data_IF_865113109912
#
_entry.id   IF_865113109912
#
_cell.length_a   1.000
_cell.length_b   1.000
_cell.length_c   1.000
_cell.angle_alpha   90.00
_cell.angle_beta   90.00
_cell.angle_gamma   90.00
#
_symmetry.space_group_name_H-M   'P 1'
#
loop_
_entity.id
_entity.type
_entity.pdbx_description
1 polymer ?
#
# COMPACT_ATOMS: atom_id res chain seq x y z
N UNK A 1 -3.32 9.44 -41.20
CA UNK A 1 -1.77 8.36 -42.24
C UNK A 1 -1.19 8.81 -41.27
N UNK A 2 0.03 7.74 -41.80
CA UNK A 2 1.15 7.72 -41.12
C UNK A 2 2.12 8.05 -42.10
N UNK A 3 3.37 8.66 -41.65
CA UNK A 3 4.62 8.71 -42.34
C UNK A 3 5.72 8.53 -41.22
N UNK A 4 6.30 7.68 -41.67
CA UNK A 4 7.87 7.07 -41.38
C UNK A 4 8.51 8.23 -41.68
N UNK A 5 9.65 8.71 -40.98
CA UNK A 5 10.55 9.60 -40.99
C UNK A 5 12.33 9.08 -40.35
N UNK A 6 12.86 9.37 -40.91
CA UNK A 6 14.52 9.28 -40.65
C UNK A 6 15.57 10.53 -40.60
N UNK A 7 15.94 11.08 -39.56
CA UNK A 7 16.52 12.39 -39.39
C UNK A 7 17.94 12.17 -38.92
N UNK A 8 18.78 12.83 -39.46
CA UNK A 8 19.62 13.17 -39.30
C UNK A 8 20.12 13.45 -37.67
N UNK A 9 21.15 14.14 -36.51
CA UNK A 9 20.60 15.44 -35.58
C UNK A 9 20.63 16.32 -36.20
N UNK A 10 19.62 17.32 -35.72
CA UNK A 10 19.57 18.10 -35.86
C UNK A 10 18.42 18.58 -37.01
N UNK A 11 18.90 17.70 -38.18
CA UNK A 11 17.92 17.46 -39.01
C UNK A 11 16.77 17.64 -39.53
N UNK A 12 16.22 17.81 -40.43
CA UNK A 12 14.52 18.55 -41.02
C UNK A 12 13.92 17.46 -42.42
N UNK A 13 12.91 17.34 -41.93
CA UNK A 13 12.29 16.73 -43.01
C UNK A 13 10.90 17.67 -43.13
N UNK A 14 10.29 17.73 -44.39
CA UNK A 14 9.21 17.69 -44.84
C UNK A 14 7.97 17.16 -45.07
N UNK A 15 6.75 17.08 -44.47
CA UNK A 15 5.93 16.39 -44.77
C UNK A 15 4.71 16.93 -45.21
N UNK A 16 4.08 16.82 -46.85
CA UNK A 16 3.20 17.43 -47.21
C UNK A 16 1.77 16.87 -46.78
N UNK A 17 0.97 17.16 -46.10
CA UNK A 17 0.08 16.47 -45.33
C UNK A 17 -1.00 17.65 -45.01
N UNK A 18 -2.52 17.47 -45.33
CA UNK A 18 -3.28 18.49 -44.96
C UNK A 18 -3.96 18.44 -43.99
N UNK A 19 -4.65 18.56 -42.76
CA UNK A 19 -4.90 17.74 -41.28
C UNK A 19 -5.40 19.02 -40.28
N UNK A 20 -6.00 18.43 -38.86
CA UNK A 20 -5.91 18.82 -38.13
C UNK A 20 -5.37 18.73 -36.77
N UNK A 21 -5.09 17.43 -37.18
CA UNK A 21 -4.22 16.86 -35.75
C UNK A 21 -2.61 16.06 -36.05
N UNK A 22 -2.02 15.95 -35.03
CA UNK A 22 -0.41 15.45 -35.33
C UNK A 22 -0.74 14.70 -33.85
N UNK A 23 -0.07 13.38 -34.33
CA UNK A 23 0.43 12.34 -33.05
C UNK A 23 2.04 11.93 -33.46
N UNK A 24 2.82 12.17 -32.38
CA UNK A 24 4.16 11.26 -32.62
C UNK A 24 4.18 10.08 -32.21
N UNK A 25 4.35 9.03 -33.00
CA UNK A 25 3.42 7.96 -32.54
C UNK A 25 4.83 7.02 -31.72
N UNK A 26 5.85 6.94 -32.12
CA UNK A 26 6.93 5.99 -31.66
C UNK A 26 8.22 7.15 -32.56
N UNK A 27 9.10 7.07 -31.91
CA UNK A 27 10.48 7.28 -32.06
C UNK A 27 11.86 7.24 -31.15
N UNK A 28 12.87 7.61 -31.49
CA UNK A 28 14.13 7.40 -30.43
C UNK A 28 14.50 8.55 -29.93
N UNK A 29 13.78 9.78 -30.07
CA UNK A 29 13.84 11.02 -29.20
C UNK A 29 13.34 11.98 -29.41
N UNK A 30 13.24 13.37 -29.28
CA UNK A 30 12.39 14.67 -29.35
C UNK A 30 12.52 14.80 -30.32
N UNK A 31 11.04 15.77 -31.14
CA UNK A 31 11.12 16.03 -32.38
C UNK A 31 9.88 17.49 -31.80
N UNK A 32 10.62 18.24 -32.82
CA UNK A 32 9.64 19.63 -33.05
C UNK A 32 9.11 19.10 -34.48
N UNK A 33 7.59 19.61 -33.96
CA UNK A 33 6.75 19.92 -35.30
C UNK A 33 6.64 20.99 -35.74
N UNK A 34 6.48 21.93 -36.73
CA UNK A 34 6.61 23.41 -37.35
C UNK A 34 5.54 23.34 -37.67
N UNK A 35 4.40 24.16 -38.45
CA UNK A 35 2.95 24.10 -38.57
C UNK A 35 3.20 25.18 -40.14
N UNK A 36 2.42 24.48 -41.15
CA UNK A 36 2.70 25.71 -41.84
C UNK A 36 1.87 27.12 -42.26
N UNK A 37 0.50 27.21 -41.02
CA UNK A 37 0.42 28.31 -40.42
C UNK A 37 0.69 28.77 -39.55
N UNK A 38 2.28 28.42 -39.13
CA UNK A 38 2.82 29.20 -37.78
C UNK A 38 3.16 28.11 -36.60
N UNK A 39 3.72 28.95 -35.45
CA UNK A 39 3.86 28.01 -34.52
C UNK A 39 4.60 26.39 -34.55
N UNK A 40 5.18 26.34 -33.54
CA UNK A 40 5.69 25.12 -33.55
C UNK A 40 5.40 24.38 -31.99
N UNK A 41 5.43 22.46 -31.95
CA UNK A 41 4.88 21.73 -31.00
C UNK A 41 6.47 20.85 -30.54
N UNK A 42 6.92 21.04 -29.70
CA UNK A 42 8.04 19.99 -29.47
C UNK A 42 7.22 18.64 -28.66
N UNK A 43 7.35 17.42 -29.45
CA UNK A 43 6.84 16.13 -28.96
C UNK A 43 7.82 15.57 -28.35
N UNK A 44 7.58 14.51 -27.92
CA UNK A 44 8.00 12.88 -27.02
C UNK A 44 7.38 12.11 -27.52
N UNK A 45 8.02 10.92 -27.87
CA UNK A 45 7.01 9.69 -28.37
C UNK A 45 6.29 9.24 -27.50
N UNK A 46 5.15 9.25 -28.30
CA UNK A 46 3.40 8.60 -27.45
C UNK A 46 2.49 10.16 -27.71
N UNK A 47 3.07 11.80 -27.44
CA UNK A 47 2.52 12.73 -27.40
C UNK A 47 2.21 13.35 -29.04
N UNK A 48 0.65 13.95 -28.99
CA UNK A 48 -0.10 14.55 -29.82
C UNK A 48 -0.79 15.67 -29.61
N UNK A 49 -1.17 16.60 -30.48
CA UNK A 49 -1.65 17.78 -30.38
C UNK A 49 -2.88 17.83 -31.31
N UNK A 50 -4.10 18.03 -31.66
CA UNK A 50 -5.56 18.13 -31.61
C UNK A 50 -6.03 20.10 -31.63
N UNK A 51 -6.44 19.87 -33.30
CA UNK A 51 -7.08 21.76 -33.22
C UNK A 51 -5.96 22.28 -34.15
N UNK A 52 -4.92 21.85 -34.42
CA UNK A 52 -4.16 22.46 -34.71
C UNK A 52 -4.25 22.52 -36.38
N UNK A 53 -4.95 23.66 -37.22
CA UNK A 53 -4.83 23.55 -38.61
C UNK A 53 -3.82 23.28 -39.37
N UNK A 54 -3.02 23.02 -40.77
CA UNK A 54 -1.88 22.38 -41.23
C UNK A 54 -2.54 21.76 -42.36
N UNK A 55 -1.00 22.10 -43.49
CA UNK A 55 -1.59 21.99 -45.06
C UNK A 55 -0.25 21.10 -45.27
N UNK A 56 1.07 21.47 -44.63
CA UNK A 56 2.05 20.87 -44.92
C UNK A 56 2.73 21.47 -42.95
N UNK A 57 3.96 20.32 -43.05
CA UNK A 57 4.51 19.97 -41.22
C UNK A 57 5.94 19.63 -41.49
N UNK A 58 6.61 20.60 -40.72
CA UNK A 58 8.22 20.58 -41.18
C UNK A 58 8.53 19.69 -39.86
N UNK A 59 9.44 18.43 -39.71
CA UNK A 59 9.73 17.82 -38.29
C UNK A 59 11.33 18.32 -38.20
N UNK A 60 11.56 18.19 -36.70
CA UNK A 60 12.85 18.74 -36.89
C UNK A 60 13.22 17.88 -35.49
N UNK A 61 14.57 17.30 -35.85
CA UNK A 61 14.94 16.61 -34.39
C UNK A 61 15.25 17.54 -33.43
N UNK A 62 14.94 17.46 -32.19
CA UNK A 62 15.39 18.23 -31.23
C UNK A 62 16.54 17.42 -30.10
N UNK A 63 16.61 15.83 -30.11
CA UNK A 63 17.29 14.90 -29.91
C UNK A 63 18.99 15.30 -29.61
N UNK A 64 19.18 16.43 -30.62
CA UNK A 64 20.73 16.51 -31.09
C UNK A 64 21.39 15.00 -31.87
N UNK A 65 20.54 14.32 -31.51
CA UNK A 65 20.52 12.19 -32.40
C UNK A 65 20.17 12.00 -33.40
N UNK A 66 20.55 11.20 -34.31
CA UNK A 66 20.24 10.51 -35.60
C UNK A 66 18.68 9.87 -34.98
N UNK A 67 17.23 10.72 -35.12
CA UNK A 67 16.17 10.01 -35.18
C UNK A 67 15.03 9.44 -36.50
N UNK A 68 15.06 8.31 -36.12
CA UNK A 68 13.98 7.39 -36.90
C UNK A 68 12.52 7.48 -35.54
N UNK A 69 11.26 7.38 -36.71
CA UNK A 69 10.34 7.28 -36.02
C UNK A 69 9.08 7.59 -36.82
N UNK A 70 7.37 7.76 -36.51
CA UNK A 70 6.65 7.78 -37.20
C UNK A 70 5.39 8.39 -36.79
N UNK A 71 4.96 9.25 -37.68
CA UNK A 71 3.95 10.47 -37.24
C UNK A 71 3.00 10.14 -38.24
N UNK A 72 1.41 10.39 -36.98
CA UNK A 72 0.31 10.19 -37.37
C UNK A 72 -0.09 11.62 -38.12
N UNK A 73 -0.60 11.97 -39.05
CA UNK A 73 -1.18 13.29 -39.56
C UNK A 73 -2.61 13.32 -39.94
N UNK A 74 -3.08 14.07 -40.26
CA UNK A 74 -4.31 13.95 -41.09
C UNK A 74 -5.81 14.89 -41.04
N UNK A 75 -6.59 14.49 -41.36
CA UNK A 75 -7.99 15.74 -41.26
C UNK A 75 -9.50 14.59 -39.98
N UNK A 76 -8.82 13.69 -40.03
CA UNK A 76 -9.58 12.46 -39.17
C UNK A 76 -10.01 12.54 -37.87
N UNK A 77 -10.70 12.45 -37.11
CA UNK A 77 -10.96 12.26 -35.72
C UNK A 77 -10.27 11.06 -35.23
N UNK A 78 -8.66 10.39 -35.40
CA UNK A 78 -8.87 8.98 -35.14
C UNK A 78 -7.99 9.41 -33.46
N UNK A 79 -8.61 8.93 -32.57
CA UNK A 79 -7.99 8.93 -30.83
C UNK A 79 -7.65 7.80 -30.74
N UNK A 80 -6.54 7.23 -30.86
CA UNK A 80 -5.98 6.15 -30.00
C UNK A 80 -4.88 6.61 -28.97
N UNK A 81 -5.94 6.53 -27.46
CA UNK A 81 -5.28 7.12 -26.37
C UNK A 81 -4.49 5.50 -25.84
N UNK A 82 -4.18 4.80 -26.69
CA UNK A 82 -3.47 3.52 -25.96
C UNK A 82 -2.15 3.42 -25.65
N UNK A 83 -2.34 3.93 -24.66
CA UNK A 83 -0.69 3.54 -23.67
C UNK A 83 -0.59 2.95 -23.58
N UNK A 84 0.45 1.74 -24.63
CA UNK A 84 1.05 0.70 -23.63
C UNK A 84 1.92 0.61 -22.58
N UNK A 85 1.65 0.83 -21.20
CA UNK A 85 1.97 0.96 -19.65
C UNK A 85 1.68 -0.32 -19.10
N UNK A 86 2.40 -1.28 -18.64
CA UNK A 86 1.65 -1.91 -17.39
C UNK A 86 1.11 -1.40 -16.46
N UNK A 87 -0.35 -1.64 -16.16
CA UNK A 87 -0.45 -0.64 -15.07
C UNK A 87 -0.35 -2.05 -14.11
N UNK A 88 0.60 -2.02 -13.57
CA UNK A 88 0.50 -2.94 -12.16
C UNK A 88 0.20 -2.10 -11.23
N UNK A 89 -0.65 -2.84 -10.82
CA UNK A 89 -1.65 -2.32 -9.34
C UNK A 89 -0.91 -3.46 -8.90
N UNK A 90 0.08 -2.54 -8.48
CA UNK A 90 0.85 -2.73 -7.11
C UNK A 90 0.32 -3.12 -6.08
N UNK A 91 0.18 -4.63 -5.71
CA UNK A 91 -1.01 -4.68 -4.16
C UNK A 91 0.28 -4.18 -2.73
N UNK A 92 -0.42 -3.05 -2.34
CA UNK A 92 0.01 -2.34 -1.30
C UNK A 92 0.94 -3.61 -0.39
N UNK A 93 0.01 -4.81 -0.19
CA UNK A 93 0.49 -5.46 0.66
C UNK A 93 1.52 -6.31 0.74
N UNK A 94 1.65 -6.56 -0.67
CA UNK A 94 2.89 -7.28 -1.23
C UNK A 94 4.27 -6.09 -1.03
N UNK A 95 3.97 -4.73 -1.62
CA UNK A 95 4.90 -4.10 -1.38
C UNK A 95 5.49 -3.91 -0.26
N UNK A 96 4.67 -3.92 1.40
CA UNK A 96 4.60 -3.26 2.65
C UNK A 96 5.55 -4.64 3.49
N UNK A 97 5.32 -5.69 2.61
CA UNK A 97 5.89 -7.09 3.36
C UNK A 97 7.64 -7.26 2.70
N UNK A 98 7.34 -7.14 0.90
CA UNK A 98 8.72 -6.65 0.74
C UNK A 98 9.95 -5.32 1.03
N UNK A 99 9.08 -4.23 1.68
CA UNK A 99 9.56 -3.31 2.86
C UNK A 99 9.98 -3.55 4.12
N UNK A 100 9.74 -5.03 4.63
CA UNK A 100 10.03 -5.74 5.89
C UNK A 100 9.09 -4.37 7.04
N UNK A 101 7.67 -4.14 6.70
CA UNK A 101 6.95 -3.42 7.40
C UNK A 101 5.80 -4.39 7.96
N UNK A 102 5.26 -5.52 7.58
CA UNK A 102 4.59 -6.28 7.76
C UNK A 102 4.84 -7.70 8.66
N UNK A 103 4.25 -7.38 10.08
CA UNK A 103 4.39 -8.62 11.21
C UNK A 103 3.38 -9.71 11.24
N UNK A 104 3.73 -10.88 12.02
CA UNK A 104 2.75 -11.68 12.17
C UNK A 104 3.12 -12.30 13.58
N UNK A 105 2.72 -12.54 15.12
CA UNK A 105 2.58 -12.94 16.26
C UNK A 105 1.56 -13.16 16.97
N UNK A 106 1.60 -14.11 17.69
CA UNK A 106 1.31 -14.36 18.63
C UNK A 106 0.70 -14.68 20.43
N UNK A 107 0.27 -14.27 20.81
CA UNK A 107 0.38 -14.06 22.66
C UNK A 107 -0.70 -15.15 23.16
N UNK A 108 -0.43 -15.45 23.97
CA UNK A 108 -1.38 -16.54 24.82
C UNK A 108 -1.68 -16.16 26.58
N UNK A 109 -2.89 -15.86 26.97
CA UNK A 109 -3.47 -15.83 28.04
C UNK A 109 -3.57 -17.16 29.13
N UNK A 110 -2.56 -17.38 29.69
CA UNK A 110 -2.36 -18.69 30.34
C UNK A 110 -3.67 -18.72 31.41
N UNK A 111 -4.27 -19.80 31.71
CA UNK A 111 -5.23 -19.91 32.75
C UNK A 111 -4.94 -19.62 34.22
N UNK A 112 -4.77 -18.53 35.26
CA UNK A 112 -4.67 -18.78 36.44
C UNK A 112 -6.38 -17.97 37.67
N UNK A 113 -5.96 -19.24 38.55
CA UNK A 113 -7.18 -18.88 39.05
C UNK A 113 -7.15 -16.99 40.24
N UNK A 114 -7.98 -16.68 40.27
CA UNK A 114 -8.01 -15.15 41.21
C UNK A 114 -7.42 -14.25 39.84
N UNK A 115 -6.66 -14.36 39.04
CA UNK A 115 -6.36 -13.05 38.34
C UNK A 115 -6.98 -12.95 36.70
N UNK A 116 -6.85 -11.79 36.44
CA UNK A 116 -7.39 -12.18 34.45
C UNK A 116 -6.36 -11.90 33.81
N UNK A 117 -6.28 -12.94 33.17
CA UNK A 117 -5.06 -13.69 32.08
C UNK A 117 -5.48 -12.65 30.57
N UNK A 118 -4.46 -11.99 30.67
CA UNK A 118 -4.67 -11.37 28.94
C UNK A 118 -3.15 -11.99 28.39
N UNK A 119 -3.78 -11.42 26.97
CA UNK A 119 -2.44 -11.61 25.82
C UNK A 119 -2.75 -10.25 25.48
N UNK A 120 -1.70 -9.29 24.65
CA UNK A 120 -1.87 -8.22 23.99
C UNK A 120 -0.77 -8.16 22.75
N UNK A 121 -0.95 -7.22 21.78
CA UNK A 121 0.18 -6.72 21.16
C UNK A 121 0.34 -5.00 21.80
N UNK A 122 1.78 -4.60 22.10
CA UNK A 122 2.13 -3.46 22.87
C UNK A 122 2.97 -2.84 22.21
N UNK A 123 2.61 -1.57 21.79
CA UNK A 123 3.31 -0.71 21.03
C UNK A 123 4.16 0.27 22.10
N UNK A 124 5.50 -0.32 22.70
CA UNK A 124 6.19 0.62 23.95
C UNK A 124 6.28 1.90 24.05
N UNK A 125 6.30 2.34 24.77
CA UNK A 125 6.37 3.97 25.25
C UNK A 125 7.85 3.96 24.37
N UNK A 126 8.06 4.92 23.48
CA UNK A 126 9.51 5.23 22.86
C UNK A 126 9.30 4.62 22.01
N UNK A 127 8.83 3.97 21.22
CA UNK A 127 8.85 3.47 19.91
C UNK A 127 8.02 4.77 19.18
N UNK A 128 9.10 4.69 17.58
CA UNK A 128 8.76 5.91 16.75
C UNK A 128 7.94 5.41 15.74
N UNK A 129 7.52 4.72 15.66
CA UNK A 129 6.31 3.96 15.05
C UNK A 129 4.81 3.62 15.60
N UNK A 130 3.80 4.11 14.75
CA UNK A 130 2.47 3.01 15.32
C UNK A 130 2.26 1.89 14.90
N UNK A 131 1.59 1.34 15.39
CA UNK A 131 1.34 -0.57 14.94
C UNK A 131 0.14 0.07 14.34
N UNK A 132 -0.19 -0.86 13.06
CA UNK A 132 -1.48 -0.51 12.46
C UNK A 132 -2.14 -2.17 12.45
N UNK A 133 -2.82 -2.54 12.86
CA UNK A 133 -3.27 -3.90 13.24
C UNK A 133 -4.90 -4.25 11.91
N UNK A 134 -4.55 -5.17 11.53
CA UNK A 134 -5.75 -5.29 10.05
C UNK A 134 -6.57 -6.39 10.98
N UNK A 135 -5.98 -7.29 11.33
CA UNK A 135 -7.12 -8.68 12.01
C UNK A 135 -5.90 -9.07 12.95
N UNK A 136 -7.17 -9.55 13.65
CA UNK A 136 -6.92 -10.96 14.75
C UNK A 136 -7.62 -12.04 14.48
N UNK A 137 -7.09 -13.04 15.15
CA UNK A 137 -7.12 -14.48 15.27
C UNK A 137 -7.38 -14.96 17.03
N UNK A 138 -8.31 -15.21 17.06
CA UNK A 138 -8.81 -15.21 18.51
C UNK A 138 -9.18 -16.42 19.18
N UNK A 139 -8.98 -17.48 20.31
CA UNK A 139 -9.75 -18.77 20.55
C UNK A 139 -9.32 -18.26 22.10
N UNK A 140 -10.65 -18.99 22.73
CA UNK A 140 -10.71 -19.66 24.13
C UNK A 140 -10.28 -21.03 24.23
N UNK A 141 -10.23 -21.83 25.44
CA UNK A 141 -9.88 -22.77 25.70
C UNK A 141 -11.54 -23.00 26.78
N UNK A 142 -12.21 -22.21 26.59
CA UNK A 142 -13.76 -22.59 27.57
C UNK A 142 -14.63 -21.63 26.30
N UNK A 143 -16.02 -21.79 26.49
CA UNK A 143 -17.22 -21.65 25.70
C UNK A 143 -17.33 -20.08 26.66
N UNK A 144 -17.10 -18.83 26.21
CA UNK A 144 -16.62 -17.22 26.75
C UNK A 144 -16.98 -16.60 25.82
N UNK A 145 -17.13 -14.99 26.63
CA UNK A 145 -16.77 -14.15 25.71
C UNK A 145 -15.37 -14.03 25.40
N UNK A 146 -15.10 -13.11 24.19
CA UNK A 146 -14.11 -12.68 24.28
C UNK A 146 -13.91 -11.12 24.37
N UNK A 147 -12.92 -10.62 24.46
CA UNK A 147 -12.92 -8.80 24.74
C UNK A 147 -11.84 -8.30 24.41
N UNK A 148 -11.65 -7.38 23.33
CA UNK A 148 -10.93 -6.44 23.19
C UNK A 148 -10.43 -5.25 23.62
N UNK A 149 -9.22 -4.53 24.02
CA UNK A 149 -9.61 -3.06 24.51
C UNK A 149 -8.31 -2.26 24.15
N UNK A 150 -8.34 -1.34 24.01
CA UNK A 150 -6.97 -0.49 23.77
C UNK A 150 -6.76 0.78 24.43
N UNK A 151 -5.39 -0.10 25.73
CA UNK A 151 -5.61 1.30 26.59
C UNK A 151 -3.97 1.25 26.64
N UNK A 152 -3.76 2.02 27.94
CA UNK A 152 -2.30 2.33 28.02
C UNK A 152 -1.79 1.41 29.01
N UNK A 153 -0.92 0.77 28.24
CA UNK A 153 -0.09 -0.73 28.77
C UNK A 153 1.79 -0.83 28.64
N UNK A 154 2.02 -0.79 29.63
CA UNK A 154 3.30 -1.64 29.48
C UNK A 154 3.93 -2.79 29.83
N UNK A 155 4.05 -3.22 28.62
CA UNK A 155 4.11 -4.87 28.46
C UNK A 155 5.91 -5.38 29.29
N UNK A 156 4.70 -6.35 30.24
CA UNK A 156 6.56 -6.99 31.30
C UNK A 156 7.72 -7.86 30.39
N UNK A 157 6.85 -8.32 28.80
CA UNK A 157 7.67 -8.98 28.35
C UNK A 157 8.60 -8.25 27.36
N UNK A 158 9.16 -8.74 26.56
CA UNK A 158 10.11 -8.28 25.29
C UNK A 158 9.68 -9.36 24.32
N UNK A 159 9.07 -10.27 24.09
CA UNK A 159 8.89 -11.50 23.29
C UNK A 159 7.92 -10.09 21.81
N UNK A 160 9.13 -10.57 20.61
CA UNK A 160 8.51 -9.38 19.49
C UNK A 160 8.19 -10.50 18.49
N UNK A 161 7.04 -9.45 17.85
CA UNK A 161 7.05 -11.01 16.52
C UNK A 161 7.72 -10.75 15.70
N UNK A 162 7.30 -11.33 14.39
CA UNK A 162 8.47 -11.37 13.43
C UNK A 162 7.61 -11.10 11.96
N UNK A 163 8.88 -11.01 11.60
CA UNK A 163 8.21 -10.33 10.12
C UNK A 163 7.82 -11.52 9.03
N UNK A 164 6.86 -10.89 8.30
CA UNK A 164 6.26 -12.42 7.48
C UNK A 164 6.70 -12.38 6.21
N UNK A 165 7.83 -11.39 5.98
CA UNK A 165 9.12 -11.74 5.09
C UNK A 165 10.00 -13.04 5.66
N UNK A 166 10.09 -14.46 5.62
CA UNK A 166 11.43 -15.12 6.08
C UNK A 166 13.08 -14.08 6.23
N UNK A 167 13.59 -13.94 7.25
CA UNK A 167 14.73 -13.59 7.94
C UNK A 167 14.80 -11.47 7.86
N UNK A 168 13.98 -11.52 7.96
CA UNK A 168 13.39 -10.07 7.73
C UNK A 168 13.33 -9.44 9.26
N UNK A 169 13.33 -8.18 9.58
CA UNK A 169 13.81 -7.51 10.65
C UNK A 169 12.62 -7.91 11.69
N UNK A 170 13.02 -7.23 12.97
CA UNK A 170 12.07 -7.96 13.88
C UNK A 170 10.91 -7.13 14.68
N UNK A 171 9.68 -6.99 14.66
CA UNK A 171 8.79 -5.93 14.95
C UNK A 171 9.25 -5.27 16.56
N UNK A 172 8.91 -4.01 16.13
CA UNK A 172 9.52 -2.71 17.48
C UNK A 172 8.33 -3.37 18.36
N UNK A 173 7.38 -3.56 18.11
CA UNK A 173 5.90 -4.06 18.84
C UNK A 173 6.10 -5.21 19.85
N UNK A 174 5.76 -5.10 20.89
CA UNK A 174 5.96 -6.58 21.87
C UNK A 174 4.53 -7.25 22.02
N UNK A 175 5.02 -8.51 21.75
CA UNK A 175 3.88 -9.74 22.33
C UNK A 175 3.91 -10.24 23.57
N UNK A 176 2.83 -9.59 24.38
CA UNK A 176 2.99 -9.81 25.70
C UNK A 176 1.75 -10.89 26.34
N UNK A 177 2.19 -11.56 27.56
CA UNK A 177 1.52 -12.31 28.24
C UNK A 177 1.55 -12.13 29.91
N UNK A 178 0.48 -11.42 30.60
CA UNK A 178 0.27 -11.03 31.45
C UNK A 178 -1.18 -11.46 32.76
N UNK A 179 -1.10 -11.43 33.59
CA UNK A 179 -2.22 -11.65 34.71
C UNK A 179 -1.75 -10.53 35.59
N UNK A 180 -3.26 -10.04 35.89
CA UNK A 180 -3.76 -8.52 36.49
C UNK A 180 -4.70 -9.24 37.23
N UNK A 181 -4.20 -8.39 38.89
CA UNK A 181 -4.87 -8.23 39.86
C UNK A 181 -6.44 -7.43 39.92
N UNK A 182 -6.47 -6.82 39.18
CA UNK A 182 -7.78 -6.22 38.22
C UNK A 182 -8.08 -5.72 37.30
N UNK A 183 -9.38 -5.66 36.41
CA UNK A 183 -9.26 -5.19 35.50
C UNK A 183 -9.44 -3.47 35.30
N UNK A 184 -9.53 -2.76 36.50
CA UNK A 184 -9.81 -1.37 36.78
C UNK A 184 -8.60 -0.77 35.94
N UNK A 185 -7.29 -1.44 35.53
CA UNK A 185 -6.48 -0.92 34.67
C UNK A 185 -6.41 -0.94 33.14
N UNK A 186 -7.98 -1.51 32.50
CA UNK A 186 -7.78 -1.41 31.15
C UNK A 186 -8.93 -0.51 30.01
N UNK A 187 -9.06 0.88 31.42
CA UNK A 187 -9.96 1.96 30.39
C UNK A 187 -11.23 1.26 30.24
N UNK A 188 -11.45 2.25 29.33
CA UNK A 188 -12.95 1.36 28.50
C UNK A 188 -12.64 1.15 27.12
N UNK A 189 -13.62 -0.35 27.16
CA UNK A 189 -13.36 -1.61 26.20
C UNK A 189 -13.60 -0.23 24.78
N UNK A 190 -12.57 -0.82 23.80
CA UNK A 190 -12.92 -0.68 22.29
C UNK A 190 -13.60 -1.63 21.93
N UNK A 191 -15.03 -1.69 22.18
CA UNK A 191 -16.04 -2.42 22.37
C UNK A 191 -16.27 -3.47 21.17
N UNK A 192 -15.56 -4.19 21.06
CA UNK A 192 -15.96 -6.14 20.64
C UNK A 192 -15.77 -6.94 21.50
N UNK A 193 -16.81 -7.51 21.79
CA UNK A 193 -17.40 -8.56 21.73
C UNK A 193 -17.70 -9.53 21.36
N UNK A 194 -17.02 -11.12 21.60
CA UNK A 194 -17.46 -11.79 20.54
C UNK A 194 -18.16 -13.46 20.99
N UNK A 195 -18.84 -13.68 21.35
CA UNK A 195 -19.10 -15.36 21.69
C UNK A 195 -18.26 -16.27 20.83
N UNK A 196 -17.60 -17.03 21.47
CA UNK A 196 -16.52 -17.99 20.85
C UNK A 196 -17.46 -19.23 21.73
N UNK A 197 -17.66 -20.47 20.74
CA UNK A 197 -17.60 -21.54 21.07
C UNK A 197 -15.95 -22.50 21.39
N UNK A 198 -16.08 -23.26 22.50
CA UNK A 198 -14.61 -23.86 23.05
C UNK A 198 -13.99 -24.33 21.48
N UNK A 199 -12.78 -23.42 22.18
CA UNK A 199 -11.58 -23.96 21.38
C UNK A 199 -11.51 -24.05 19.62
N UNK A 200 -12.49 -22.72 19.28
CA UNK A 200 -12.84 -22.54 17.93
C UNK A 200 -11.96 -21.33 17.91
N UNK A 201 -11.40 -21.29 16.49
CA UNK A 201 -10.40 -19.70 16.81
C UNK A 201 -11.67 -18.84 15.70
N UNK A 202 -11.41 -17.65 16.19
CA UNK A 202 -12.44 -16.76 15.31
C UNK A 202 -11.80 -15.65 14.57
N UNK A 203 -11.47 -15.76 13.61
CA UNK A 203 -11.18 -14.51 12.72
C UNK A 203 -12.12 -12.93 12.79
N UNK A 204 -11.10 -12.17 13.53
CA UNK A 204 -11.65 -11.13 13.42
C UNK A 204 -10.79 -10.04 12.51
N UNK A 205 -11.53 -9.77 11.18
CA UNK A 205 -10.88 -8.66 10.33
C UNK A 205 -11.69 -7.10 10.05
N UNK A 206 -10.91 -6.06 11.03
CA UNK A 206 -11.07 -4.75 11.06
C UNK A 206 -11.63 -4.13 9.64
N UNK A 207 -12.96 -3.52 9.68
CA UNK A 207 -13.49 -2.53 8.25
C UNK A 207 -12.12 -1.64 8.02
N UNK A 208 -11.52 -0.57 9.56
CA UNK A 208 -11.06 0.12 9.80
C UNK A 208 -10.10 -0.16 10.30
N UNK A 209 -8.52 0.08 9.70
CA UNK A 209 -7.48 -0.77 11.08
C UNK A 209 -7.19 -0.01 12.37
N UNK A 210 -6.90 -0.82 13.59
CA UNK A 210 -6.90 -0.42 14.77
C UNK A 210 -5.23 0.10 14.86
N UNK A 211 -5.14 1.63 15.37
CA UNK A 211 -4.07 2.11 15.16
C UNK A 211 -3.60 1.80 16.87
N UNK A 212 -2.65 1.97 16.74
CA UNK A 212 -1.70 1.87 18.64
C UNK A 212 -1.07 2.59 18.48
N UNK A 213 -1.07 3.67 19.05
CA UNK A 213 0.24 4.80 18.95
C UNK A 213 1.16 4.47 20.14
N UNK A 214 2.15 4.86 20.20
CA UNK A 214 3.30 4.05 21.03
C UNK A 214 3.03 4.58 22.78
N UNK A 215 2.85 3.58 23.80
CA UNK A 215 2.48 4.02 24.99
C UNK A 215 1.29 2.81 25.28
N UNK A 216 0.38 2.45 23.85
CA UNK A 216 -0.81 1.73 24.25
C UNK A 216 -0.70 0.44 23.31
N UNK A 217 -1.62 -0.70 23.84
CA UNK A 217 -1.45 -2.50 23.68
C UNK A 217 -2.86 -2.06 23.18
N UNK A 218 -2.94 -3.30 22.31
CA UNK A 218 -4.35 -3.53 21.75
C UNK A 218 -4.44 -5.12 22.55
N UNK A 219 -5.39 -5.17 23.45
CA UNK A 219 -5.37 -6.03 24.96
C UNK A 219 -6.34 -7.53 24.61
N UNK A 220 -6.08 -8.14 24.50
CA UNK A 220 -7.26 -9.15 24.42
C UNK A 220 -7.79 -10.54 25.43
N UNK A 221 -8.51 -10.25 26.20
CA UNK A 221 -9.20 -11.00 27.42
C UNK A 221 -10.23 -12.04 27.07
N UNK A 222 -10.07 -13.29 27.36
CA UNK A 222 -10.29 -14.68 27.18
C UNK A 222 -11.81 -14.40 28.95
N UNK A 223 -12.89 -14.12 28.64
CA UNK A 223 -13.53 -14.23 29.26
C UNK A 223 -14.20 -12.68 30.45
N UNK A 224 -15.05 -12.80 31.10
CA UNK A 224 -15.29 -11.95 32.22
C UNK A 224 -15.48 -12.40 33.54
N UNK A 225 -15.02 -13.43 33.93
CA UNK A 225 -14.16 -14.07 34.85
C UNK A 225 -12.99 -14.00 35.42
N UNK A 226 -12.47 -14.28 36.48
CA UNK A 226 -10.99 -14.66 36.28
C UNK A 226 -10.80 -16.23 35.82
N UNK A 227 -9.42 -16.64 35.70
CA UNK A 227 -9.21 -18.14 35.03
C UNK A 227 -9.22 -18.36 33.64
N UNK A 228 -9.64 -17.28 33.18
CA UNK A 228 -9.84 -18.03 31.60
C UNK A 228 -8.29 -17.84 30.77
N UNK A 229 -8.42 -18.40 29.80
CA UNK A 229 -7.14 -18.88 29.11
C UNK A 229 -8.00 -18.48 27.16
N UNK A 230 -6.65 -18.69 26.54
CA UNK A 230 -6.93 -18.43 24.97
C UNK A 230 -5.59 -18.32 24.82
N UNK A 231 -6.05 -17.99 23.65
CA UNK A 231 -4.70 -17.71 22.23
C UNK A 231 -5.34 -16.28 20.78
N UNK A 232 -4.18 -15.18 20.77
CA UNK A 232 -4.28 -14.31 20.16
C UNK A 232 -3.55 -14.37 19.04
N UNK A 233 -3.39 -14.31 17.49
CA UNK A 233 -2.76 -14.36 16.59
C UNK A 233 -2.74 -12.35 16.12
N UNK A 234 -2.11 -11.84 16.06
CA UNK A 234 -1.96 -10.59 15.21
C UNK A 234 -1.78 -10.62 13.93
N UNK A 235 -2.06 -10.10 12.99
CA UNK A 235 -2.11 -9.33 11.78
C UNK A 235 -1.75 -8.08 11.48
N UNK A 236 -0.59 -7.31 11.61
CA UNK A 236 -0.35 -5.97 11.74
C UNK A 236 1.19 -5.66 10.60
N UNK A 237 1.13 -4.05 10.74
CA UNK A 237 2.06 -3.54 10.09
C UNK A 237 2.90 -2.23 11.03
N UNK A 238 4.02 -1.96 10.71
CA UNK A 238 4.47 -0.54 11.40
C UNK A 238 4.70 0.53 10.12
N UNK A 239 4.40 1.95 10.95
CA UNK A 239 4.36 3.16 9.90
C UNK A 239 5.23 3.82 10.83
N UNK A 240 6.20 4.68 10.04
CA UNK A 240 6.72 6.03 10.91
C UNK A 240 5.36 7.16 11.22
N UNK A 241 5.40 7.97 12.60
CA UNK A 241 4.86 8.81 12.79
C UNK A 241 5.00 9.85 11.85
#
# INVERSE_FOLDING_TARGET
>A
MQYDFKLSGNGGMQIDVQGSFIKYKSGTGAIRVVTSKGGYIDLLPGQGVWGVDFTRLTVQDRSGNANTGVLLAGAYDFRDQTIPGTVSVADGGMNWTNNLNCFMGSASAIANAGTHNIAALANPAGNTKNVVVKSVKCSSVSGTYLTLFLALYTPAGNTKALNKKGGGAVSSAVLDAAQLASVAAFGNPLAMHFDNVNGTPRDVVFQEPVVIPPGYALIYRPGNTTGGAGDITFDFREEVI
#
